data_IF_605541248632
#
_entry.id   IF_605541248632
#
_cell.length_a   1.000
_cell.length_b   1.000
_cell.length_c   1.000
_cell.angle_alpha   90.00
_cell.angle_beta   90.00
_cell.angle_gamma   90.00
#
_symmetry.space_group_name_H-M   'P 1'
#
loop_
_entity.id
_entity.type
_entity.pdbx_description
1 polymer ?
#
# COMPACT_ATOMS: atom_id res chain seq x y z
N UNK A 1 -16.59 31.09 -3.06
CA UNK A 1 -16.63 29.89 -2.83
C UNK A 1 -15.25 29.84 -2.83
N UNK A 2 -14.51 28.99 -2.27
CA UNK A 2 -12.69 29.01 -2.31
C UNK A 2 -12.88 27.76 -2.95
N UNK A 3 -12.33 27.13 -3.84
CA UNK A 3 -12.34 26.06 -4.64
C UNK A 3 -11.72 24.84 -3.86
N UNK A 4 -11.61 24.73 -2.54
CA UNK A 4 -11.54 23.41 -1.99
C UNK A 4 -12.34 23.35 -1.50
N UNK A 5 -13.45 23.87 -1.03
CA UNK A 5 -15.39 23.87 -0.50
C UNK A 5 -15.71 23.37 -1.68
N UNK A 6 -15.61 23.50 -3.27
CA UNK A 6 -16.71 23.19 -3.89
C UNK A 6 -16.07 21.76 -4.62
N UNK A 7 -14.53 21.25 -4.11
CA UNK A 7 -14.20 20.09 -4.65
C UNK A 7 -14.72 18.91 -3.34
N UNK A 8 -14.27 19.42 -2.15
CA UNK A 8 -15.30 18.49 -1.34
C UNK A 8 -16.85 18.02 -1.43
N UNK A 9 -17.49 19.40 -2.00
CA UNK A 9 -18.64 18.86 -2.29
C UNK A 9 -18.95 18.10 -3.61
N UNK A 10 -18.12 18.06 -4.72
CA UNK A 10 -18.35 17.37 -5.49
C UNK A 10 -18.14 15.81 -5.20
N UNK A 11 -16.88 15.40 -4.19
CA UNK A 11 -16.73 13.91 -3.78
C UNK A 11 -18.03 13.56 -2.72
N UNK A 12 -18.54 14.44 -2.23
CA UNK A 12 -20.07 13.70 -1.37
C UNK A 12 -21.00 13.04 -2.26
N UNK A 13 -21.52 13.10 -3.81
CA UNK A 13 -22.21 12.49 -3.98
C UNK A 13 -22.07 11.19 -4.85
N UNK A 14 -20.27 11.34 -5.38
CA UNK A 14 -19.96 10.16 -5.66
C UNK A 14 -20.49 8.76 -5.01
N UNK A 15 -20.92 7.91 -5.29
CA UNK A 15 -21.39 6.69 -4.69
C UNK A 15 -20.43 5.63 -4.61
N UNK A 16 -19.73 5.56 -6.14
CA UNK A 16 -18.34 4.88 -6.20
C UNK A 16 -17.31 5.28 -7.49
N UNK A 17 -16.18 5.21 -6.25
CA UNK A 17 -15.32 6.02 -7.73
C UNK A 17 -14.26 4.93 -8.92
N UNK A 18 -14.47 5.13 -10.05
CA UNK A 18 -13.85 4.13 -10.69
C UNK A 18 -12.84 4.66 -11.67
N UNK A 19 -11.78 3.12 -11.86
CA UNK A 19 -10.84 4.10 -12.55
C UNK A 19 -10.83 4.73 -14.02
N UNK A 20 -12.48 4.71 -14.50
CA UNK A 20 -12.60 5.25 -15.58
C UNK A 20 -12.82 6.84 -15.35
N UNK A 21 -13.69 6.58 -14.27
CA UNK A 21 -14.18 8.15 -13.67
C UNK A 21 -13.47 9.30 -12.88
N UNK A 22 -11.68 8.55 -13.01
CA UNK A 22 -10.43 8.97 -12.18
C UNK A 22 -9.67 9.10 -14.13
N UNK A 23 -9.59 9.04 -14.72
CA UNK A 23 -9.29 8.89 -15.92
C UNK A 23 -9.89 9.90 -16.91
N UNK A 24 -11.45 10.27 -16.38
CA UNK A 24 -11.92 11.37 -17.38
C UNK A 24 -11.56 12.85 -16.81
N UNK A 25 -11.06 12.85 -15.06
CA UNK A 25 -11.22 13.93 -14.23
C UNK A 25 -10.25 14.27 -14.36
N UNK A 26 -9.14 13.34 -14.71
CA UNK A 26 -7.46 13.98 -15.00
C UNK A 26 -7.39 14.47 -16.50
N UNK A 27 -7.96 14.09 -17.06
CA UNK A 27 -7.89 14.16 -18.75
C UNK A 27 -8.85 15.68 -18.35
N UNK A 28 -10.11 15.67 -18.03
CA UNK A 28 -10.54 17.20 -17.95
C UNK A 28 -9.75 18.67 -17.20
N UNK A 29 -8.86 18.10 -16.20
CA UNK A 29 -7.79 18.68 -14.90
C UNK A 29 -6.99 18.86 -16.15
N UNK A 30 -5.77 18.18 -16.98
CA UNK A 30 -5.00 18.69 -17.52
C UNK A 30 -5.79 19.83 -18.90
N UNK A 31 -6.11 19.28 -18.99
CA UNK A 31 -6.95 19.88 -20.48
C UNK A 31 -6.74 21.34 -20.07
N UNK A 32 -8.17 21.59 -19.15
CA UNK A 32 -8.61 23.33 -18.21
C UNK A 32 -7.06 23.84 -18.34
N UNK A 33 -5.50 23.13 -17.92
CA UNK A 33 -4.41 23.74 -17.54
C UNK A 33 -3.60 23.90 -18.89
N UNK A 34 -4.04 23.46 -20.16
CA UNK A 34 -3.12 22.75 -21.15
C UNK A 34 -1.67 22.23 -21.05
N UNK A 35 -2.08 21.21 -20.47
CA UNK A 35 -0.70 20.38 -19.76
C UNK A 35 -0.58 18.69 -20.33
N UNK A 36 -1.50 19.03 -21.27
CA UNK A 36 -1.98 17.98 -21.93
C UNK A 36 -0.41 18.03 -22.80
N UNK A 37 0.13 19.08 -23.31
CA UNK A 37 1.58 19.27 -23.87
C UNK A 37 2.89 18.59 -23.41
N UNK A 38 2.69 18.27 -21.92
CA UNK A 38 3.69 17.94 -20.92
C UNK A 38 3.52 16.22 -20.75
N UNK A 39 2.44 15.75 -20.99
CA UNK A 39 1.89 14.65 -20.51
C UNK A 39 2.37 13.56 -21.36
N UNK A 40 3.75 13.39 -22.19
CA UNK A 40 4.10 12.70 -22.75
C UNK A 40 3.96 10.87 -21.91
N UNK A 41 4.47 10.10 -22.27
CA UNK A 41 4.32 8.91 -21.49
C UNK A 41 5.96 8.52 -20.99
N UNK A 42 6.62 9.22 -21.21
CA UNK A 42 8.33 8.99 -20.88
C UNK A 42 7.92 9.89 -19.07
N UNK A 43 7.42 11.43 -19.27
CA UNK A 43 6.89 12.10 -18.22
C UNK A 43 6.49 11.93 -17.20
N UNK A 44 5.23 10.87 -18.06
CA UNK A 44 3.84 10.79 -16.99
C UNK A 44 5.03 9.99 -15.72
N UNK A 45 5.37 8.53 -16.83
CA UNK A 45 6.32 7.63 -16.09
C UNK A 45 7.27 8.50 -14.77
N UNK A 46 8.24 9.45 -15.54
CA UNK A 46 9.05 9.74 -14.21
C UNK A 46 8.31 10.83 -13.19
N UNK A 47 7.30 11.06 -13.53
CA UNK A 47 6.39 11.87 -12.16
C UNK A 47 5.70 10.90 -11.29
N UNK A 48 5.36 9.42 -11.89
CA UNK A 48 5.29 8.31 -11.14
C UNK A 48 6.37 8.13 -9.99
N UNK A 49 7.23 7.78 -10.67
CA UNK A 49 8.35 7.48 -10.10
C UNK A 49 9.04 8.53 -8.80
N UNK A 50 8.52 9.93 -9.26
CA UNK A 50 8.76 10.52 -8.17
C UNK A 50 7.76 10.60 -6.83
N UNK A 51 6.24 10.40 -7.28
CA UNK A 51 5.48 10.13 -6.21
C UNK A 51 6.11 9.22 -5.39
N UNK A 52 6.31 7.71 -6.06
CA UNK A 52 6.90 6.54 -5.26
C UNK A 52 7.84 6.55 -4.15
N UNK A 53 8.86 7.61 -4.45
CA UNK A 53 9.72 8.48 -3.74
C UNK A 53 9.31 8.75 -2.66
N UNK A 54 8.17 9.89 -3.07
CA UNK A 54 7.66 10.49 -1.85
C UNK A 54 7.03 9.53 -0.88
N UNK A 55 6.20 8.95 -1.45
CA UNK A 55 5.56 7.50 -0.97
C UNK A 55 6.44 6.86 0.12
N UNK A 56 7.76 6.26 -0.74
CA UNK A 56 8.71 5.89 0.12
C UNK A 56 9.31 6.38 1.54
N UNK A 57 9.47 7.76 1.10
CA UNK A 57 9.93 8.81 2.54
C UNK A 57 9.34 8.82 3.73
N UNK A 58 7.91 8.27 3.55
CA UNK A 58 6.79 7.89 4.70
C UNK A 58 7.17 7.05 5.44
N UNK A 59 7.83 5.91 4.73
CA UNK A 59 8.00 4.57 5.66
C UNK A 59 9.73 4.42 5.70
N UNK A 60 10.44 5.19 4.95
CA UNK A 60 11.86 5.14 5.07
C UNK A 60 12.81 4.85 6.56
N UNK A 61 12.28 5.62 7.22
CA UNK A 61 12.62 5.62 9.04
C UNK A 61 11.68 4.52 10.02
N UNK A 62 10.71 4.23 9.27
CA UNK A 62 9.68 3.47 10.49
C UNK A 62 9.73 1.87 10.43
N UNK A 63 9.96 1.84 11.46
CA UNK A 63 10.60 0.07 11.27
C UNK A 63 9.41 -0.94 10.81
N UNK A 64 9.35 -1.96 11.64
CA UNK A 64 8.24 -2.86 11.40
C UNK A 64 6.89 -2.19 11.53
N UNK A 65 6.28 -1.71 10.68
CA UNK A 65 4.84 -0.82 10.45
C UNK A 65 3.75 -1.97 10.47
N UNK A 66 2.89 -2.09 12.15
CA UNK A 66 1.49 -2.80 12.11
C UNK A 66 0.76 -2.54 11.08
N UNK A 67 -0.23 -3.57 10.48
CA UNK A 67 -1.56 -3.77 9.50
C UNK A 67 -2.30 -2.64 10.69
N UNK A 68 -3.27 -1.82 9.54
CA UNK A 68 -4.02 -0.93 10.21
C UNK A 68 -3.22 0.56 11.07
N UNK A 69 -1.89 0.58 10.53
CA UNK A 69 -1.69 1.88 11.06
C UNK A 69 -2.40 2.18 12.57
N UNK A 70 -2.13 1.62 13.73
CA UNK A 70 -2.55 1.74 15.02
C UNK A 70 -2.18 3.09 15.67
N UNK A 71 -0.66 3.09 15.47
CA UNK A 71 0.44 3.72 16.39
C UNK A 71 0.34 5.42 15.03
N UNK A 72 -0.22 5.22 14.25
CA UNK A 72 -0.36 6.50 13.15
C UNK A 72 -1.41 7.54 13.82
N UNK A 73 -1.06 9.08 13.51
CA UNK A 73 -1.75 10.01 13.55
C UNK A 73 -2.51 10.00 12.66
N UNK A 74 -4.09 10.45 12.41
CA UNK A 74 -4.76 11.18 11.46
C UNK A 74 -4.06 11.75 10.65
N UNK A 75 -2.75 12.90 10.97
CA UNK A 75 -2.24 13.52 10.00
C UNK A 75 -1.18 12.87 9.04
N UNK A 76 -0.99 12.11 9.75
CA UNK A 76 0.35 10.56 9.08
C UNK A 76 -0.35 9.84 8.17
N UNK A 77 -1.80 9.48 8.53
CA UNK A 77 -2.61 8.48 7.35
C UNK A 77 -3.28 9.52 6.47
N UNK A 78 -3.58 10.59 6.48
CA UNK A 78 -4.37 11.46 5.33
C UNK A 78 -3.07 12.03 4.60
N UNK A 79 -1.80 12.22 5.14
CA UNK A 79 -0.72 12.37 4.26
C UNK A 79 0.19 11.02 3.67
N UNK A 80 -0.17 9.88 3.89
CA UNK A 80 -0.09 8.74 3.39
C UNK A 80 -1.15 8.43 2.34
N UNK A 81 -2.23 9.03 2.73
CA UNK A 81 -3.79 8.91 1.24
C UNK A 81 -3.50 9.53 0.26
N UNK A 82 -2.80 10.92 0.25
CA UNK A 82 -2.30 11.69 -0.36
C UNK A 82 -0.87 11.08 -1.31
N UNK A 83 -0.29 10.65 -1.14
CA UNK A 83 0.54 10.15 -1.39
C UNK A 83 0.36 8.90 -2.57
N UNK A 84 -0.74 8.02 -1.94
CA UNK A 84 -0.69 6.90 -2.52
C UNK A 84 -2.18 7.43 -3.93
N UNK A 85 -2.72 8.25 -3.45
CA UNK A 85 -3.25 9.24 -4.36
C UNK A 85 -2.84 9.42 -5.66
N UNK A 86 -1.71 10.08 -5.36
CA UNK A 86 -0.51 10.72 -6.62
C UNK A 86 0.05 9.78 -7.78
N UNK A 87 0.51 8.46 -6.42
CA UNK A 87 0.94 7.28 -7.74
C UNK A 87 -0.44 6.76 -8.44
N UNK A 88 -1.34 6.74 -7.65
CA UNK A 88 -2.87 6.16 -8.55
C UNK A 88 -3.02 7.03 -9.78
N UNK A 89 -2.63 8.15 -9.35
CA UNK A 89 -3.92 9.13 -10.89
C UNK A 89 -2.51 9.52 -11.55
N UNK A 90 -1.65 9.50 -11.68
CA UNK A 90 -0.05 9.27 -12.61
C UNK A 90 -0.76 7.45 -13.10
N UNK A 91 -0.59 6.73 -12.70
CA UNK A 91 -0.73 5.83 -13.36
C UNK A 91 -1.62 5.40 -13.97
N UNK A 92 -3.10 5.91 -13.69
CA UNK A 92 -4.09 6.31 -14.43
C UNK A 92 -3.56 7.06 -15.58
N UNK A 93 -3.58 8.02 -15.89
CA UNK A 93 -3.33 9.33 -16.40
C UNK A 93 -2.17 8.85 -17.33
N UNK A 94 -1.04 7.90 -17.22
CA UNK A 94 -0.02 7.11 -17.83
C UNK A 94 -0.74 5.95 -18.77
N UNK A 95 -1.59 5.12 -18.05
CA UNK A 95 -2.29 4.22 -19.02
C UNK A 95 -3.34 5.02 -20.46
N UNK A 96 -4.26 5.94 -19.57
CA UNK A 96 -4.65 7.03 -20.69
C UNK A 96 -3.90 7.01 -21.61
N UNK A 97 -2.71 7.95 -21.51
CA UNK A 97 -1.89 8.19 -22.84
C UNK A 97 -1.34 7.56 -23.63
N UNK A 98 -1.52 5.91 -22.88
CA UNK A 98 -0.81 4.96 -23.42
C UNK A 98 -1.79 3.91 -24.46
N UNK A 99 -3.46 4.75 -23.81
CA UNK A 99 -4.28 3.58 -24.76
C UNK A 99 -4.59 2.38 -24.34
N UNK A 100 -4.23 2.26 -22.87
CA UNK A 100 -4.12 0.87 -22.12
C UNK A 100 -5.30 0.85 -20.92
N UNK A 101 -6.50 0.04 -21.31
CA UNK A 101 -7.85 0.03 -20.81
C UNK A 101 -6.89 -0.74 -19.23
N UNK A 102 -6.59 0.12 -18.12
CA UNK A 102 -5.91 0.11 -16.52
C UNK A 102 -6.81 -1.27 -15.76
N UNK A 103 -8.08 -1.27 -15.62
CA UNK A 103 -8.76 -2.13 -15.52
C UNK A 103 -8.81 -3.74 -15.95
N UNK A 104 -9.44 -3.55 -17.10
CA UNK A 104 -8.54 -4.98 -17.61
C UNK A 104 -7.32 -5.16 -17.54
N UNK A 105 -6.54 -4.65 -17.37
CA UNK A 105 -4.89 -5.15 -17.54
C UNK A 105 -4.89 -5.55 -16.22
N UNK A 106 -5.48 -5.12 -15.21
CA UNK A 106 -5.39 -5.66 -14.10
C UNK A 106 -5.71 -6.78 -13.34
N UNK A 107 -7.38 -6.65 -14.32
CA UNK A 107 -8.12 -8.21 -13.92
C UNK A 107 -7.36 -9.12 -14.39
N UNK A 108 -6.88 -9.03 -15.83
CA UNK A 108 -5.73 -10.18 -16.53
C UNK A 108 -5.02 -10.43 -15.83
N UNK A 109 -4.11 -9.70 -15.23
CA UNK A 109 -2.76 -9.73 -14.53
C UNK A 109 -3.32 -10.67 -12.84
N UNK A 110 -4.12 -10.41 -12.35
CA UNK A 110 -4.48 -10.70 -11.33
C UNK A 110 -5.23 -12.40 -11.71
N UNK A 111 -5.63 -12.81 -12.46
CA UNK A 111 -5.86 -14.65 -13.05
C UNK A 111 -4.65 -15.10 -13.42
N UNK A 112 -3.75 -14.30 -14.57
CA UNK A 112 -2.17 -14.98 -14.43
C UNK A 112 -1.42 -15.30 -13.32
N UNK A 113 -1.71 -14.10 -12.47
CA UNK A 113 -0.65 -14.59 -11.03
C UNK A 113 -1.60 -15.75 -10.12
N UNK A 114 -2.71 -16.42 -10.20
CA UNK A 114 -3.24 -16.72 -9.58
C UNK A 114 -2.78 -18.36 -10.22
N UNK A 115 -2.61 -18.44 -11.49
CA UNK A 115 -1.83 -19.43 -11.90
C UNK A 115 -0.70 -20.07 -11.88
N UNK A 116 -0.17 -18.35 -11.81
CA UNK A 116 1.53 -18.63 -11.64
C UNK A 116 1.99 -19.00 -9.76
N UNK A 117 0.79 -18.68 -8.64
CA UNK A 117 0.63 -19.02 -7.44
C UNK A 117 -0.59 -19.61 -6.77
N UNK A 118 -0.38 -20.84 -7.09
CA UNK A 118 -2.02 -21.34 -6.73
C UNK A 118 -2.03 -21.72 -5.52
N UNK A 119 -3.43 -20.96 -4.82
CA UNK A 119 -3.92 -21.09 -3.58
C UNK A 119 -3.23 -22.89 -2.47
N UNK A 120 -3.59 -23.31 -3.24
CA UNK A 120 -3.15 -24.85 -2.31
C UNK A 120 -0.91 -24.64 -2.01
N UNK A 121 -0.62 -24.19 -2.92
CA UNK A 121 0.90 -24.12 -2.98
C UNK A 121 1.06 -23.24 -1.74
N UNK A 122 0.40 -22.45 -1.48
CA UNK A 122 0.06 -20.75 -0.70
C UNK A 122 0.10 -21.17 0.51
N UNK A 123 -1.17 -22.33 0.78
CA UNK A 123 -1.97 -22.41 2.04
C UNK A 123 -0.63 -24.06 2.88
N UNK A 124 -0.20 -24.58 1.98
CA UNK A 124 0.76 -25.59 1.97
C UNK A 124 2.35 -25.19 2.91
N UNK A 125 2.40 -23.47 1.99
CA UNK A 125 3.58 -23.15 2.41
C UNK A 125 3.22 -22.43 3.64
N UNK A 126 2.39 -21.63 4.22
CA UNK A 126 1.76 -21.16 5.32
C UNK A 126 1.58 -22.17 6.51
N UNK A 127 1.26 -23.46 6.50
CA UNK A 127 0.71 -24.38 7.17
C UNK A 127 2.20 -24.95 7.71
N UNK A 128 3.35 -24.86 6.55
CA UNK A 128 5.03 -25.43 7.03
C UNK A 128 5.74 -23.83 7.86
N UNK A 129 5.55 -23.05 7.86
CA UNK A 129 5.77 -22.13 8.51
C UNK A 129 5.28 -22.13 9.71
N UNK A 130 4.17 -22.30 9.75
CA UNK A 130 3.39 -22.79 11.21
C UNK A 130 3.90 -23.76 12.32
N UNK A 131 4.46 -24.87 11.37
CA UNK A 131 4.88 -26.24 12.58
C UNK A 131 6.15 -25.88 11.96
N UNK A 132 6.71 -25.01 11.99
CA UNK A 132 8.27 -24.40 11.93
C UNK A 132 8.14 -23.89 13.41
N UNK A 133 7.31 -23.06 13.34
CA UNK A 133 6.95 -21.99 14.83
C UNK A 133 6.62 -23.05 16.06
N UNK A 134 5.66 -23.91 15.57
CA UNK A 134 5.20 -24.64 16.90
C UNK A 134 6.59 -25.40 17.35
N UNK A 135 7.30 -25.91 16.67
CA UNK A 135 8.12 -26.65 17.15
C UNK A 135 9.43 -26.12 17.83
N UNK A 136 9.80 -24.91 17.77
CA UNK A 136 10.51 -24.06 18.33
C UNK A 136 9.94 -23.41 19.62
N UNK A 137 9.11 -23.75 19.61
CA UNK A 137 8.62 -23.42 21.41
C UNK A 137 8.26 -24.14 22.52
N UNK A 138 8.22 -25.56 21.98
CA UNK A 138 8.30 -26.61 22.80
C UNK A 138 10.04 -27.35 23.24
N UNK A 139 10.89 -26.47 22.97
CA UNK A 139 12.08 -26.76 23.40
C UNK A 139 12.68 -26.00 24.86
N UNK A 140 11.93 -25.64 25.60
CA UNK A 140 12.24 -25.06 26.80
C UNK A 140 12.69 -26.42 27.47
N UNK A 141 14.04 -27.10 27.65
CA UNK A 141 14.58 -27.69 28.34
C UNK A 141 14.11 -27.31 30.26
N UNK A 142 13.70 -28.37 30.50
CA UNK A 142 13.70 -28.54 32.30
C UNK A 142 14.67 -27.83 33.13
N UNK A 143 16.12 -27.91 32.30
CA UNK A 143 17.19 -27.20 32.75
C UNK A 143 16.94 -24.86 33.04
N UNK A 144 15.85 -24.95 32.53
CA UNK A 144 15.73 -23.01 32.29
C UNK A 144 14.72 -23.00 33.90
N UNK A 145 14.38 -23.37 34.22
CA UNK A 145 13.10 -23.34 34.81
C UNK A 145 13.99 -23.45 36.09
N UNK A 146 14.69 -24.52 36.70
CA UNK A 146 15.85 -24.42 37.87
C UNK A 146 16.73 -23.88 37.98
N UNK A 147 16.97 -22.65 36.78
CA UNK A 147 17.97 -21.50 37.01
C UNK A 147 17.48 -20.60 37.56
N UNK A 148 16.16 -20.26 37.09
CA UNK A 148 15.32 -18.82 37.59
C UNK A 148 15.06 -19.32 38.66
N UNK A 149 14.52 -20.26 39.53
CA UNK A 149 14.32 -20.55 40.90
C UNK A 149 15.37 -20.29 41.98
N UNK A 150 16.68 -20.46 40.99
CA UNK A 150 17.59 -20.49 42.41
C UNK A 150 18.25 -19.00 42.67
N UNK A 151 18.05 -18.12 41.74
CA UNK A 151 18.53 -16.45 41.40
C UNK A 151 17.68 -15.67 42.14
N UNK A 152 16.05 -15.81 42.51
CA UNK A 152 15.34 -15.35 43.23
C UNK A 152 15.59 -15.92 44.56
N UNK A 153 16.55 -16.39 45.41
CA UNK A 153 16.51 -17.11 46.82
C UNK A 153 17.85 -16.08 47.13
N UNK A 154 18.59 -15.53 46.54
CA UNK A 154 20.03 -14.82 46.31
C UNK A 154 20.07 -13.78 46.35
N UNK A 155 19.12 -12.67 47.37
CA UNK A 155 18.92 -11.59 47.21
C UNK A 155 18.82 -11.33 49.04
N UNK A 156 20.26 -10.56 49.25
CA UNK A 156 19.71 -10.38 50.88
C UNK A 156 19.23 -9.35 51.13
N UNK A 157 18.60 -8.65 52.43
CA UNK A 157 17.57 -7.76 52.42
C UNK A 157 18.40 -6.26 53.18
#
# INVERSE_FOLDING_TARGET
>A
MTGEAAAAAEVGEISSVSLDLLKTKMAEFARERDWDRFHSPRNLLLALVGEVGELSEIFQWKGEVPKGLPDWKEEEKVHLGEELSDVLLYLVRLSDICGIDLGKAALRKLQLNAIKYPAAAAAAAAAATTNHYSSTNNGATKTEKEQQKAAEAAVPN
#
